data_IF_351003908457
#
_entry.id   IF_351003908457
#
_cell.length_a   1.000
_cell.length_b   1.000
_cell.length_c   1.000
_cell.angle_alpha   90.00
_cell.angle_beta   90.00
_cell.angle_gamma   90.00
#
_symmetry.space_group_name_H-M   'P 1'
#
loop_
_entity.id
_entity.type
_entity.pdbx_description
1 polymer ?
#
# COMPACT_ATOMS: atom_id res chain seq x y z
N UNK A 1 15.42 -1.84 -12.77
CA UNK A 1 16.16 -0.73 -12.94
C UNK A 1 16.27 0.07 -11.96
N UNK A 2 17.45 0.65 -11.52
CA UNK A 2 18.34 1.25 -10.42
C UNK A 2 18.63 0.28 -9.26
N UNK A 3 19.84 -0.43 -9.93
CA UNK A 3 20.79 -1.07 -8.84
C UNK A 3 22.59 -0.40 -8.38
N UNK A 4 22.14 0.82 -9.24
CA UNK A 4 24.00 1.89 -8.75
C UNK A 4 23.35 2.70 -7.84
N UNK A 5 24.08 2.40 -6.68
CA UNK A 5 24.35 3.59 -5.22
C UNK A 5 25.01 4.28 -5.44
N UNK A 6 25.83 4.56 -6.38
CA UNK A 6 27.18 5.35 -6.46
C UNK A 6 26.36 6.47 -7.72
N UNK A 7 25.42 6.03 -8.38
CA UNK A 7 24.40 6.64 -9.43
C UNK A 7 23.28 7.66 -8.85
N UNK A 8 22.41 6.90 -7.72
CA UNK A 8 21.74 7.78 -6.74
C UNK A 8 22.41 8.47 -5.86
N UNK A 9 23.78 8.16 -5.80
CA UNK A 9 24.58 9.61 -4.75
C UNK A 9 24.58 10.11 -5.25
N UNK A 10 25.46 10.17 -6.73
CA UNK A 10 25.59 11.43 -7.79
C UNK A 10 24.78 12.26 -8.42
N UNK A 11 23.48 11.61 -8.12
CA UNK A 11 22.07 12.42 -8.61
C UNK A 11 22.19 13.39 -7.46
N UNK A 12 21.87 12.65 -6.01
CA UNK A 12 21.51 12.78 -5.06
C UNK A 12 22.38 14.35 -4.73
N UNK A 13 23.68 14.43 -5.37
CA UNK A 13 24.62 15.27 -4.90
C UNK A 13 24.35 16.64 -6.00
N UNK A 14 24.23 16.64 -7.00
CA UNK A 14 23.62 17.28 -8.09
C UNK A 14 22.46 17.95 -7.48
N UNK A 15 21.58 17.35 -7.29
CA UNK A 15 20.50 18.03 -6.80
C UNK A 15 20.83 18.49 -5.49
N UNK A 16 21.29 18.15 -4.38
CA UNK A 16 21.57 18.93 -3.16
C UNK A 16 22.35 20.15 -3.55
N UNK A 17 22.83 20.46 -4.94
CA UNK A 17 24.05 21.13 -4.98
C UNK A 17 22.75 22.15 -6.48
N UNK A 18 21.65 21.95 -6.43
CA UNK A 18 20.86 22.74 -7.37
C UNK A 18 19.38 23.49 -6.45
N UNK A 19 19.49 22.54 -5.12
CA UNK A 19 18.62 23.32 -4.23
C UNK A 19 19.16 24.01 -3.69
N UNK A 20 20.19 24.49 -3.05
CA UNK A 20 20.66 25.57 -2.68
C UNK A 20 21.75 26.86 -3.06
N UNK A 21 21.73 26.10 -4.70
CA UNK A 21 22.07 28.09 -5.17
C UNK A 21 21.37 28.41 -5.30
N UNK A 22 20.86 29.96 -5.26
CA UNK A 22 20.24 30.95 -6.08
C UNK A 22 20.88 30.61 -7.03
N UNK A 23 19.75 30.24 -8.12
CA UNK A 23 20.53 30.27 -9.62
C UNK A 23 20.12 31.75 -9.86
N UNK A 24 21.95 32.06 -9.74
CA UNK A 24 21.91 33.44 -10.67
C UNK A 24 21.32 33.88 -11.42
N UNK A 25 20.82 33.13 -12.35
CA UNK A 25 19.38 33.57 -13.15
C UNK A 25 18.37 34.36 -12.57
N UNK A 26 17.74 34.02 -11.11
CA UNK A 26 16.58 34.88 -10.89
C UNK A 26 16.94 36.35 -10.34
N UNK A 27 18.47 36.13 -10.19
CA UNK A 27 18.92 37.42 -9.30
C UNK A 27 19.46 38.53 -10.56
N UNK A 28 19.59 38.05 -11.60
CA UNK A 28 19.71 38.45 -13.03
C UNK A 28 19.03 39.06 -13.84
N UNK A 29 17.97 38.13 -13.43
CA UNK A 29 16.14 38.82 -13.72
C UNK A 29 15.65 40.04 -13.72
N UNK A 30 15.39 41.04 -14.88
CA UNK A 30 14.84 42.27 -15.16
C UNK A 30 13.72 42.64 -13.46
N UNK A 31 13.54 43.71 -12.88
CA UNK A 31 13.08 43.69 -11.89
C UNK A 31 11.31 43.48 -11.88
N UNK A 32 11.06 43.95 -13.35
CA UNK A 32 9.61 43.41 -14.06
C UNK A 32 9.19 41.73 -14.16
N UNK A 33 10.39 40.98 -14.55
CA UNK A 33 10.17 39.54 -14.05
C UNK A 33 10.20 39.38 -13.25
N UNK A 34 11.26 39.65 -12.43
CA UNK A 34 11.08 39.22 -10.84
C UNK A 34 9.63 39.53 -10.13
N UNK A 35 8.91 40.74 -10.30
CA UNK A 35 7.54 40.93 -10.08
C UNK A 35 6.50 39.57 -10.68
N UNK A 36 6.45 39.57 -11.69
CA UNK A 36 5.62 38.42 -12.42
C UNK A 36 5.83 37.05 -12.06
N UNK A 37 7.23 36.58 -11.55
CA UNK A 37 7.50 35.29 -10.71
C UNK A 37 7.04 34.96 -9.53
N UNK A 38 7.36 36.79 -8.41
CA UNK A 38 6.53 36.59 -7.44
C UNK A 38 4.67 36.28 -7.69
N UNK A 39 4.08 36.99 -8.20
CA UNK A 39 2.82 36.85 -8.70
C UNK A 39 2.39 34.74 -8.95
N UNK A 40 3.68 34.37 -9.73
CA UNK A 40 3.36 33.36 -9.90
C UNK A 40 2.93 32.36 -8.82
N UNK A 41 4.34 32.61 -7.81
CA UNK A 41 4.55 32.15 -6.36
C UNK A 41 3.14 32.35 -5.65
N UNK A 42 2.81 33.68 -5.64
CA UNK A 42 1.56 33.65 -5.06
C UNK A 42 0.55 32.69 -5.54
N UNK A 43 0.17 32.51 -6.90
CA UNK A 43 -0.85 31.97 -7.17
C UNK A 43 -0.52 30.15 -7.05
N UNK A 44 1.24 29.71 -7.30
CA UNK A 44 1.22 28.39 -6.71
C UNK A 44 0.58 28.16 -5.30
N UNK A 45 1.49 28.95 -3.97
CA UNK A 45 0.58 28.88 -2.77
C UNK A 45 -0.67 28.28 -2.27
N UNK A 46 -1.45 29.36 -3.17
CA UNK A 46 -3.34 29.02 -3.81
C UNK A 46 -3.60 27.92 -4.11
N UNK A 47 -3.03 27.08 -5.03
CA UNK A 47 -2.80 25.91 -4.96
C UNK A 47 -2.39 25.19 -4.40
N UNK A 48 -1.42 25.07 -3.73
CA UNK A 48 -0.96 24.27 -2.54
C UNK A 48 -2.32 24.31 -1.67
N UNK A 49 -2.30 25.41 -1.35
CA UNK A 49 -3.85 25.32 -0.18
C UNK A 49 -4.67 24.49 -0.84
N UNK A 50 -4.95 24.49 -1.80
CA UNK A 50 -6.17 23.69 -2.36
C UNK A 50 -6.41 22.10 -2.13
N UNK A 51 -4.71 21.94 -2.52
CA UNK A 51 -4.02 20.58 -2.56
C UNK A 51 -4.74 19.93 -1.21
N UNK A 52 -4.07 21.00 -0.24
CA UNK A 52 -3.72 20.29 1.10
C UNK A 52 -5.31 20.03 1.42
N UNK A 53 -6.26 21.26 1.22
CA UNK A 53 -7.96 20.39 1.74
C UNK A 53 -8.37 19.00 0.74
N UNK A 54 -8.17 18.97 -0.13
CA UNK A 54 -8.03 17.62 -0.99
C UNK A 54 -7.73 16.75 -0.34
N UNK A 55 -6.42 16.93 0.39
CA UNK A 55 -6.12 15.71 0.54
C UNK A 55 -6.33 15.30 2.38
N UNK A 56 -7.08 17.10 2.98
CA UNK A 56 -7.89 16.44 3.95
C UNK A 56 -8.88 15.88 3.91
N UNK A 57 -9.66 15.98 3.31
CA UNK A 57 -10.67 15.28 2.48
C UNK A 57 -10.35 13.72 2.20
N UNK A 58 -10.12 13.53 1.61
CA UNK A 58 -9.01 11.93 1.41
C UNK A 58 -8.98 11.24 2.27
N UNK A 59 -8.12 11.92 3.78
CA UNK A 59 -7.47 11.54 4.60
C UNK A 59 -9.16 10.65 5.46
N UNK A 60 -9.89 11.98 5.31
CA UNK A 60 -11.23 11.47 6.31
C UNK A 60 -12.23 10.89 5.49
N UNK A 61 -11.98 10.95 4.58
CA UNK A 61 -12.85 9.58 3.67
C UNK A 61 -12.24 8.41 3.91
N UNK A 62 -10.90 8.24 3.79
CA UNK A 62 -10.22 7.13 4.58
C UNK A 62 -10.79 6.42 5.54
N UNK A 63 -10.80 7.59 6.47
CA UNK A 63 -11.00 7.29 8.11
C UNK A 63 -12.32 6.69 8.26
N UNK A 64 -13.49 7.01 7.65
CA UNK A 64 -14.80 6.90 7.13
C UNK A 64 -15.23 5.72 7.14
N UNK A 65 -14.09 5.02 5.83
CA UNK A 65 -14.69 3.86 5.32
C UNK A 65 -13.70 2.83 6.21
N UNK A 66 -12.48 3.39 6.80
CA UNK A 66 -11.66 2.63 7.80
C UNK A 66 -12.49 1.90 8.99
N UNK A 67 -13.32 2.50 9.27
CA UNK A 67 -14.51 2.06 10.23
C UNK A 67 -15.07 0.99 9.79
N UNK A 68 -15.92 1.07 8.81
CA UNK A 68 -16.73 0.06 7.95
C UNK A 68 -15.85 -1.21 7.62
N UNK A 69 -14.32 -1.23 7.39
CA UNK A 69 -13.73 -2.22 7.15
C UNK A 69 -13.28 -2.98 8.64
N UNK A 70 -13.23 -2.39 9.68
CA UNK A 70 -12.86 -2.74 10.97
C UNK A 70 -13.58 -4.24 11.30
N UNK A 71 -14.58 -4.48 11.16
CA UNK A 71 -15.78 -5.25 11.56
C UNK A 71 -15.25 -6.48 10.86
N UNK A 72 -14.80 -6.33 9.64
CA UNK A 72 -14.62 -7.55 8.33
C UNK A 72 -13.21 -7.80 8.72
N UNK A 73 -12.25 -7.11 9.28
CA UNK A 73 -10.98 -7.48 9.80
C UNK A 73 -11.00 -8.16 11.32
N UNK A 74 -11.96 -7.28 12.02
CA UNK A 74 -11.98 -8.66 13.62
C UNK A 74 -12.92 -9.60 13.09
N UNK A 75 -13.98 -9.29 12.60
CA UNK A 75 -14.18 -11.39 12.18
C UNK A 75 -13.15 -11.89 10.90
N UNK A 76 -12.56 -11.53 10.28
CA UNK A 76 -11.09 -12.41 9.54
C UNK A 76 -10.15 -12.10 10.94
N UNK A 77 -9.77 -11.83 11.50
CA UNK A 77 -8.85 -12.08 12.57
C UNK A 77 -9.19 -13.04 13.62
N UNK A 78 -10.47 -13.51 13.76
CA UNK A 78 -11.21 -14.30 14.38
C UNK A 78 -11.06 -15.64 13.93
N UNK A 79 -11.32 -15.42 12.56
CA UNK A 79 -11.30 -16.91 12.00
C UNK A 79 -9.93 -17.78 11.56
N UNK A 80 -8.98 -16.52 11.51
CA UNK A 80 -7.77 -17.29 11.36
C UNK A 80 -6.69 -17.94 12.42
N UNK A 81 -7.70 -16.82 13.64
CA UNK A 81 -7.11 -17.21 15.30
C UNK A 81 -7.90 -18.71 15.70
N UNK A 82 -8.93 -18.94 14.66
CA UNK A 82 -9.84 -20.24 15.57
C UNK A 82 -10.30 -19.51 16.62
N UNK A 83 -10.60 -18.28 16.90
CA UNK A 83 -11.64 -17.83 17.53
C UNK A 83 -13.04 -18.08 17.40
N UNK A 84 -12.99 -17.87 15.96
CA UNK A 84 -14.61 -18.23 15.36
C UNK A 84 -14.71 -19.30 14.41
N UNK A 85 -15.95 -20.34 14.46
CA UNK A 85 -15.69 -20.97 13.39
C UNK A 85 -16.52 -20.96 12.21
N UNK A 86 -16.08 -20.36 10.80
CA UNK A 86 -17.23 -20.27 10.23
C UNK A 86 -18.39 -20.85 10.16
N UNK A 87 -19.76 -20.48 9.60
CA UNK A 87 -20.92 -21.44 9.13
C UNK A 87 -20.54 -21.64 7.84
N UNK A 88 -21.75 -22.90 7.18
CA UNK A 88 -21.64 -23.60 5.88
C UNK A 88 -21.53 -22.60 5.00
N UNK A 89 -22.49 -21.58 5.56
CA UNK A 89 -23.25 -20.28 4.35
C UNK A 89 -22.10 -19.54 4.50
N UNK A 90 -20.83 -19.31 5.63
CA UNK A 90 -20.15 -18.63 5.44
C UNK A 90 -18.89 -18.58 4.53
N UNK A 91 -18.85 -20.24 4.63
CA UNK A 91 -17.78 -20.71 3.18
C UNK A 91 -18.35 -20.89 2.08
N UNK A 92 -19.17 -20.27 1.56
CA UNK A 92 -19.70 -20.74 0.70
C UNK A 92 -19.56 -19.16 -0.50
N UNK A 93 -18.84 -19.33 -1.53
CA UNK A 93 -18.28 -18.56 -2.07
C UNK A 93 -19.73 -18.20 -3.27
N UNK A 94 -20.42 -16.86 -3.42
CA UNK A 94 -21.52 -16.81 -4.20
C UNK A 94 -20.58 -15.41 -4.65
N UNK A 95 -20.58 -15.39 -5.76
CA UNK A 95 -20.16 -14.15 -6.57
C UNK A 95 -21.45 -13.53 -6.90
N UNK A 96 -21.24 -11.92 -6.49
CA UNK A 96 -22.86 -11.45 -6.91
C UNK A 96 -22.99 -11.37 -8.28
N UNK A 97 -23.89 -11.59 -9.03
CA UNK A 97 -24.13 -11.75 -10.29
C UNK A 97 -23.74 -10.15 -11.16
N UNK A 98 -23.37 -9.16 -10.86
CA UNK A 98 -23.05 -7.48 -10.69
C UNK A 98 -21.70 -7.02 -10.53
N UNK A 99 -20.95 -8.30 -10.34
CA UNK A 99 -19.23 -7.89 -9.93
C UNK A 99 -18.97 -9.07 -11.22
N UNK A 100 -18.10 -7.86 -11.83
CA UNK A 100 -17.00 -7.63 -13.12
C UNK A 100 -15.95 -8.20 -12.53
N UNK A 101 -15.69 -9.56 -11.77
CA UNK A 101 -14.87 -10.15 -11.20
C UNK A 101 -13.83 -11.07 -12.37
N UNK A 102 -12.80 -10.91 -12.32
CA UNK A 102 -11.57 -11.10 -12.96
C UNK A 102 -12.04 -12.59 -13.01
N UNK A 103 -11.40 -13.44 -14.56
CA UNK A 103 -11.67 -15.06 -14.27
C UNK A 103 -10.11 -15.71 -13.72
N UNK A 104 -9.00 -14.86 -13.13
CA UNK A 104 -8.00 -15.22 -12.90
C UNK A 104 -8.67 -15.31 -10.80
N UNK A 105 -9.31 -14.78 -10.28
CA UNK A 105 -9.62 -14.50 -8.66
C UNK A 105 -10.89 -15.93 -8.66
N UNK A 106 -11.86 -16.21 -10.03
CA UNK A 106 -12.35 -16.90 -10.03
C UNK A 106 -11.91 -18.49 -9.84
N UNK A 107 -11.28 -18.63 -10.68
CA UNK A 107 -9.91 -19.79 -10.82
C UNK A 107 -9.13 -20.00 -9.64
N UNK A 108 -8.69 -19.16 -8.70
CA UNK A 108 -8.02 -18.98 -7.14
C UNK A 108 -8.79 -19.39 -5.98
N UNK A 109 -10.63 -19.07 -6.25
CA UNK A 109 -11.31 -19.43 -5.63
C UNK A 109 -11.80 -21.16 -5.41
N UNK A 110 -11.42 -21.51 -6.52
CA UNK A 110 -11.53 -22.64 -6.35
C UNK A 110 -10.69 -23.47 -5.78
N UNK A 111 -11.62 -24.11 -4.85
CA UNK A 111 -10.97 -25.33 -3.27
C UNK A 111 -10.77 -26.45 -4.00
N UNK A 112 -9.91 -27.58 -4.31
CA UNK A 112 -9.94 -28.50 -4.60
C UNK A 112 -10.34 -29.48 -3.39
N UNK A 113 -11.37 -30.11 -3.64
CA UNK A 113 -11.79 -30.82 -2.31
C UNK A 113 -10.91 -32.11 -2.35
N UNK A 114 -9.56 -32.36 -2.18
CA UNK A 114 -8.75 -33.19 -1.67
C UNK A 114 -9.03 -33.99 -0.09
N UNK A 115 -10.28 -34.99 -0.01
CA UNK A 115 -10.30 -35.52 0.74
C UNK A 115 -9.26 -36.17 1.73
N UNK A 116 -8.40 -35.39 2.41
CA UNK A 116 -7.72 -36.49 3.45
C UNK A 116 -7.72 -36.15 4.47
N UNK A 117 -9.40 -37.11 4.92
CA UNK A 117 -9.09 -38.17 6.84
C UNK A 117 -7.81 -38.12 6.86
N UNK A 118 -7.05 -37.39 7.66
CA UNK A 118 -6.00 -37.51 8.67
C UNK A 118 -6.19 -36.84 9.61
N UNK A 119 -6.80 -37.55 10.93
CA UNK A 119 -6.91 -37.03 12.51
C UNK A 119 -5.36 -36.00 12.64
N UNK A 120 -5.12 -34.64 12.73
CA UNK A 120 -4.06 -34.43 13.12
C UNK A 120 -5.04 -33.64 13.96
N UNK A 121 -4.55 -32.72 15.16
CA UNK A 121 -5.27 -32.26 16.05
C UNK A 121 -6.20 -30.99 15.62
N UNK A 122 -7.04 -30.62 15.90
CA UNK A 122 -8.11 -29.16 15.49
C UNK A 122 -6.95 -28.05 15.13
N UNK A 123 -6.96 -27.99 14.17
CA UNK A 123 -5.77 -27.03 13.49
C UNK A 123 -6.05 -25.50 14.67
N UNK A 124 -5.65 -24.73 15.21
CA UNK A 124 -5.95 -23.51 16.13
C UNK A 124 -5.49 -22.71 15.23
N UNK A 125 -6.33 -22.87 14.08
CA UNK A 125 -6.79 -21.40 13.00
C UNK A 125 -5.84 -21.87 11.96
N UNK A 126 -5.66 -20.61 11.38
CA UNK A 126 -5.22 -21.08 10.02
C UNK A 126 -3.20 -20.93 9.70
N UNK A 127 -2.57 -21.85 9.64
CA UNK A 127 -1.09 -21.44 10.23
C UNK A 127 -0.22 -20.55 9.14
N UNK A 128 0.13 -19.65 9.52
CA UNK A 128 1.28 -19.07 8.21
C UNK A 128 0.45 -18.61 7.66
N UNK A 129 -0.76 -18.23 7.88
CA UNK A 129 -2.00 -16.89 7.07
C UNK A 129 -0.94 -15.57 6.75
N UNK A 130 -0.67 -15.08 7.85
CA UNK A 130 0.29 -13.27 7.23
C UNK A 130 1.79 -13.69 6.80
N UNK A 131 2.08 -14.83 6.95
CA UNK A 131 3.47 -14.94 6.30
C UNK A 131 3.31 -15.37 4.73
N UNK A 132 2.51 -16.47 4.72
CA UNK A 132 1.92 -16.55 2.99
C UNK A 132 1.74 -15.33 2.70
N UNK A 133 0.42 -14.27 2.79
CA UNK A 133 0.46 -12.86 2.66
C UNK A 133 1.29 -12.12 1.94
N UNK A 134 2.13 -11.89 2.81
CA UNK A 134 3.37 -10.81 2.72
C UNK A 134 4.40 -11.89 1.83
N UNK A 135 4.53 -13.24 1.70
CA UNK A 135 5.66 -13.93 0.78
C UNK A 135 5.20 -13.73 -1.27
N UNK A 136 3.36 -13.57 -1.07
CA UNK A 136 2.65 -13.10 -1.99
C UNK A 136 3.12 -11.85 -2.84
N UNK A 137 3.27 -11.15 -2.10
CA UNK A 137 3.38 -9.27 -2.44
C UNK A 137 4.72 -9.47 -2.82
N UNK A 138 4.97 -8.80 -3.82
CA UNK A 138 6.49 -8.88 -4.47
C UNK A 138 7.18 -7.99 -3.16
N UNK A 139 6.30 -6.69 -3.20
CA UNK A 139 7.54 -5.66 -2.50
C UNK A 139 7.50 -6.35 -0.87
N UNK A 140 6.86 -7.11 -0.59
CA UNK A 140 7.19 -7.42 0.91
C UNK A 140 7.53 -8.60 0.97
N UNK A 141 7.85 -9.36 -0.12
CA UNK A 141 8.54 -10.63 -0.05
C UNK A 141 9.86 -10.45 -0.04
N UNK A 142 10.72 -9.54 -0.46
CA UNK A 142 11.72 -9.35 -0.69
C UNK A 142 12.28 -8.98 0.90
N UNK A 143 10.96 -8.54 1.80
CA UNK A 143 11.71 -7.89 2.81
C UNK A 143 11.47 -9.31 4.04
N UNK A 144 10.54 -10.55 3.63
CA UNK A 144 10.86 -11.55 4.52
C UNK A 144 12.21 -12.34 4.25
N UNK A 145 12.78 -12.82 5.41
CA UNK A 145 13.94 -12.86 5.08
C UNK A 145 14.11 -14.85 6.37
N UNK A 146 14.23 -15.53 6.02
CA UNK A 146 15.14 -16.40 6.71
C UNK A 146 15.60 -16.06 8.05
N UNK A 147 15.55 -16.23 9.53
CA UNK A 147 16.43 -16.06 10.31
C UNK A 147 17.54 -16.79 10.53
N UNK A 148 18.70 -16.24 9.67
CA UNK A 148 19.96 -16.78 9.43
C UNK A 148 20.35 -16.82 11.14
N UNK A 149 20.85 -17.55 11.82
CA UNK A 149 21.43 -18.16 12.89
C UNK A 149 22.68 -18.31 12.26
N UNK A 150 23.44 -17.22 12.68
CA UNK A 150 25.28 -17.37 12.54
C UNK A 150 24.90 -17.56 13.93
N UNK A 151 26.06 -18.71 14.51
CA UNK A 151 25.65 -19.58 15.91
C UNK A 151 24.99 -20.37 15.82
#
# INVERSE_FOLDING_TARGET
MMQNPQILAALQERLDGLVETPTGYIESLLRVVKRQVNALKNLQVKCAQIEAKFYEEVHDLGRKYAVLYQPLFDKRFEIVNAIYEPTEEECEWKPDEEDEISEELKEKAKIEDEKKDEEKEDPKGLPEFWLTVFKNVDLLSDMVQEHVSLF
#
